data_IF_626550839992
#
_entry.id   IF_626550839992
#
_cell.length_a   1.000
_cell.length_b   1.000
_cell.length_c   1.000
_cell.angle_alpha   90.00
_cell.angle_beta   90.00
_cell.angle_gamma   90.00
#
_symmetry.space_group_name_H-M   'P 1'
#
loop_
_entity.id
_entity.type
_entity.pdbx_description
1 polymer ?
#
# COMPACT_ATOMS: atom_id res chain seq x y z
N UNK A 1 2.98 -19.34 0.78
CA UNK A 1 2.51 -19.99 -0.09
C UNK A 1 1.41 -20.12 0.96
N UNK A 2 0.87 -20.76 2.66
CA UNK A 2 -0.32 -21.22 2.94
C UNK A 2 -0.83 -19.96 3.25
N UNK A 3 -0.65 -18.76 3.57
CA UNK A 3 -1.21 -17.36 3.65
C UNK A 3 -1.99 -17.07 2.03
N UNK A 4 -1.61 -17.27 0.67
CA UNK A 4 -1.86 -17.32 -0.40
C UNK A 4 -3.04 -18.11 -0.57
N UNK A 5 -3.22 -19.32 0.29
CA UNK A 5 -4.35 -20.49 0.01
C UNK A 5 -5.13 -20.04 0.59
N UNK A 6 -4.81 -19.38 2.00
CA UNK A 6 -5.83 -19.54 2.85
C UNK A 6 -6.69 -18.14 1.69
N UNK A 7 -6.33 -17.36 1.33
CA UNK A 7 -6.79 -16.17 0.79
C UNK A 7 -7.46 -15.79 0.24
N UNK A 8 -7.58 -17.27 -1.19
CA UNK A 8 -7.68 -17.79 -2.17
C UNK A 8 -9.04 -18.69 -1.97
N UNK A 9 -9.06 -18.94 -0.85
CA UNK A 9 -10.63 -20.12 -0.22
C UNK A 9 -11.47 -18.35 0.49
N UNK A 10 -11.02 -17.69 1.04
CA UNK A 10 -11.87 -16.60 1.37
C UNK A 10 -12.38 -15.19 0.41
N UNK A 11 -11.32 -15.58 -0.63
CA UNK A 11 -12.25 -14.83 -1.97
C UNK A 11 -13.16 -16.06 -2.60
N UNK A 12 -13.15 -17.10 -2.79
CA UNK A 12 -14.15 -18.21 -3.22
C UNK A 12 -15.40 -18.16 -2.57
N UNK A 13 -15.24 -17.84 -1.20
CA UNK A 13 -16.50 -17.71 -0.52
C UNK A 13 -17.36 -16.26 -0.84
N UNK A 14 -16.49 -15.16 -1.22
CA UNK A 14 -17.45 -13.93 -1.37
C UNK A 14 -18.04 -13.95 -3.40
N UNK A 15 -19.39 -14.06 -3.36
CA UNK A 15 -19.70 -13.83 -4.38
C UNK A 15 -20.56 -12.32 -4.58
N UNK A 16 -20.72 -11.85 -5.94
CA UNK A 16 -20.20 -12.47 -7.10
C UNK A 16 -18.56 -11.89 -7.43
N UNK A 17 -17.72 -13.03 -7.71
CA UNK A 17 -16.51 -12.65 -7.88
C UNK A 17 -16.32 -13.16 -9.16
N UNK A 18 -15.83 -12.66 -10.41
CA UNK A 18 -15.89 -12.96 -11.71
C UNK A 18 -14.85 -13.88 -12.46
N UNK A 19 -13.45 -13.32 -11.48
CA UNK A 19 -12.21 -13.99 -11.45
C UNK A 19 -11.43 -13.71 -10.70
N UNK A 20 -10.31 -14.40 -10.24
CA UNK A 20 -9.30 -14.24 -9.59
C UNK A 20 -7.97 -14.41 -10.11
N UNK A 21 -7.38 -12.99 -9.94
CA UNK A 21 -5.66 -12.70 -10.82
C UNK A 21 -4.90 -12.91 -9.53
N UNK A 22 -4.03 -13.82 -9.91
CA UNK A 22 -2.81 -13.81 -8.88
C UNK A 22 -1.64 -13.85 -9.34
N UNK A 23 -0.92 -12.81 -8.97
CA UNK A 23 0.35 -12.34 -9.71
C UNK A 23 1.29 -12.88 -8.69
N UNK A 24 2.17 -13.55 -9.43
CA UNK A 24 3.13 -14.25 -8.79
C UNK A 24 4.73 -13.63 -9.30
N UNK A 25 4.79 -12.98 -8.20
CA UNK A 25 5.92 -11.77 -8.33
C UNK A 25 7.10 -12.13 -8.10
N UNK A 26 7.62 -13.25 -8.40
CA UNK A 26 9.19 -13.97 -7.97
C UNK A 26 8.99 -14.97 -6.87
N UNK A 27 8.08 -15.50 -6.41
CA UNK A 27 8.24 -16.53 -5.45
C UNK A 27 9.31 -17.43 -5.58
N UNK A 28 9.84 -18.02 -4.70
CA UNK A 28 10.91 -19.10 -4.50
C UNK A 28 10.24 -20.02 -3.22
N UNK A 29 9.24 -19.94 -2.96
CA UNK A 29 8.60 -21.44 -1.86
C UNK A 29 7.75 -22.43 -2.19
N UNK A 30 8.20 -22.65 -3.64
CA UNK A 30 7.32 -23.40 -4.00
C UNK A 30 5.82 -23.13 -4.95
N UNK A 31 5.50 -22.47 -4.88
CA UNK A 31 4.64 -21.07 -4.89
C UNK A 31 4.07 -21.40 -6.37
N UNK A 32 4.99 -20.86 -7.26
CA UNK A 32 4.72 -21.13 -8.59
C UNK A 32 3.97 -22.50 -9.19
N UNK A 33 5.02 -23.70 -8.84
CA UNK A 33 4.30 -24.73 -9.03
C UNK A 33 3.13 -25.22 -8.59
N UNK A 34 2.78 -24.80 -7.51
CA UNK A 34 1.88 -25.23 -6.61
C UNK A 34 0.34 -24.09 -7.44
N UNK A 35 0.62 -23.12 -8.14
CA UNK A 35 -0.68 -22.47 -8.90
C UNK A 35 -0.37 -22.55 -10.23
N UNK A 36 0.81 -23.74 -10.93
CA UNK A 36 0.37 -23.92 -12.28
C UNK A 36 -0.58 -25.21 -12.04
N UNK A 37 -1.00 -25.81 -10.56
CA UNK A 37 -1.85 -26.98 -10.96
C UNK A 37 -3.14 -26.31 -10.24
N UNK A 38 -3.45 -25.12 -9.78
CA UNK A 38 -4.69 -24.74 -9.68
C UNK A 38 -5.36 -24.80 -11.08
N UNK A 39 -6.74 -24.71 -10.93
CA UNK A 39 -7.71 -24.44 -11.55
C UNK A 39 -8.58 -23.39 -11.10
N UNK A 40 -8.84 -22.37 -12.46
CA UNK A 40 -9.97 -21.21 -12.40
C UNK A 40 -9.48 -20.07 -11.57
N UNK A 41 -8.32 -20.21 -11.83
CA UNK A 41 -7.45 -18.88 -11.54
C UNK A 41 -6.42 -18.14 -12.68
N UNK A 42 -6.73 -17.48 -12.69
CA UNK A 42 -5.80 -16.47 -13.57
C UNK A 42 -4.09 -16.25 -12.99
N UNK A 43 -3.42 -16.47 -13.61
CA UNK A 43 -1.79 -16.66 -12.90
C UNK A 43 -1.14 -16.09 -13.90
N UNK A 44 -0.44 -15.02 -13.35
CA UNK A 44 0.60 -13.82 -13.90
C UNK A 44 1.96 -14.30 -13.18
N UNK A 45 3.09 -14.92 -13.98
CA UNK A 45 4.15 -15.00 -13.02
C UNK A 45 5.34 -14.32 -13.87
N UNK A 46 5.85 -13.03 -13.10
CA UNK A 46 7.05 -12.02 -13.25
C UNK A 46 7.66 -12.57 -12.42
N UNK A 47 9.23 -11.67 -12.83
CA UNK A 47 10.22 -11.16 -11.82
C UNK A 47 9.67 -10.64 -10.62
N UNK A 48 10.48 -10.36 -9.86
CA UNK A 48 10.33 -9.58 -8.27
C UNK A 48 10.32 -8.03 -9.07
N UNK A 49 9.79 -7.44 -9.76
CA UNK A 49 9.16 -6.44 -9.79
C UNK A 49 8.82 -5.09 -8.23
N UNK A 50 8.54 -5.29 -7.15
CA UNK A 50 8.06 -4.58 -6.08
C UNK A 50 6.76 -5.32 -5.92
N UNK A 51 6.19 -4.52 -4.78
CA UNK A 51 4.88 -4.73 -4.43
C UNK A 51 4.02 -3.90 -5.39
N UNK A 52 4.83 -2.91 -5.68
CA UNK A 52 4.10 -1.54 -6.56
C UNK A 52 4.01 -2.14 -8.02
N UNK A 53 5.13 -2.91 -8.34
CA UNK A 53 4.92 -3.33 -9.87
C UNK A 53 3.98 -4.72 -9.77
N UNK A 54 3.73 -5.15 -9.18
CA UNK A 54 3.07 -6.56 -8.31
C UNK A 54 1.35 -5.69 -9.08
N UNK A 55 0.99 -4.97 -7.95
CA UNK A 55 -0.63 -4.11 -7.96
C UNK A 55 -0.53 -3.56 -9.70
N UNK A 56 0.25 -3.30 -10.02
CA UNK A 56 0.28 -2.44 -11.30
C UNK A 56 0.04 -3.52 -12.70
N UNK A 57 0.60 -4.90 -11.99
CA UNK A 57 0.41 -6.04 -13.25
C UNK A 57 -0.89 -6.30 -13.09
N UNK A 58 -1.55 -6.55 -11.97
CA UNK A 58 -2.85 -7.53 -11.37
C UNK A 58 -3.78 -6.29 -11.77
N UNK A 59 -3.91 -5.40 -11.26
CA UNK A 59 -5.19 -4.13 -12.16
C UNK A 59 -5.11 -3.95 -13.31
N UNK A 60 -4.00 -3.82 -14.15
CA UNK A 60 -3.76 -3.99 -15.57
C UNK A 60 -4.23 -5.02 -16.38
N UNK A 61 -4.16 -6.01 -15.66
CA UNK A 61 -4.97 -7.27 -16.54
C UNK A 61 -6.41 -7.51 -16.79
N UNK A 62 -6.86 -7.02 -14.80
CA UNK A 62 -8.33 -6.82 -14.70
C UNK A 62 -8.74 -5.83 -15.31
N UNK A 63 -8.23 -4.88 -15.64
CA UNK A 63 -8.79 -3.67 -16.18
C UNK A 63 -8.75 -3.50 -17.64
N UNK A 64 -7.91 -4.64 -18.65
CA UNK A 64 -8.08 -5.30 -19.55
C UNK A 64 -8.70 -6.09 -20.09
N UNK A 65 -9.43 -7.23 -18.98
CA UNK A 65 -10.32 -7.87 -19.41
C UNK A 65 -11.37 -7.69 -18.78
N UNK A 66 -11.97 -6.43 -18.74
CA UNK A 66 -13.15 -5.87 -18.89
C UNK A 66 -13.93 -5.35 -17.34
N UNK A 67 -12.77 -5.95 -16.24
CA UNK A 67 -13.60 -5.76 -14.94
C UNK A 67 -14.31 -4.37 -15.02
N UNK A 68 -15.54 -3.87 -14.12
CA UNK A 68 -16.11 -2.99 -13.55
C UNK A 68 -15.36 -2.68 -12.68
N UNK A 69 -15.00 -3.21 -11.60
CA UNK A 69 -14.56 -3.35 -10.13
C UNK A 69 -13.36 -4.34 -9.93
N UNK A 70 -11.89 -3.66 -9.32
CA UNK A 70 -11.14 -4.58 -9.22
C UNK A 70 -10.86 -4.42 -7.87
N UNK A 71 -10.86 -5.91 -7.09
CA UNK A 71 -10.69 -6.18 -5.81
C UNK A 71 -9.08 -5.85 -5.57
N UNK A 72 -8.19 -5.09 -5.32
CA UNK A 72 -7.07 -5.62 -4.77
C UNK A 72 -6.42 -5.86 -3.07
N UNK A 73 -5.41 -7.18 -3.08
CA UNK A 73 -5.13 -6.93 -1.92
C UNK A 73 -4.27 -7.67 -2.15
N UNK A 74 -2.80 -7.98 -0.98
CA UNK A 74 -1.92 -8.70 -0.63
C UNK A 74 -2.49 -10.36 0.00
N UNK A 75 -1.26 -11.02 -0.64
CA UNK A 75 -1.92 -12.66 0.17
C UNK A 75 -2.30 -12.78 1.73
N UNK A 76 -1.84 -11.59 2.48
CA UNK A 76 -1.90 -11.70 3.86
C UNK A 76 -2.78 -10.88 4.67
N UNK A 77 -4.46 -10.79 3.67
CA UNK A 77 -5.88 -10.15 4.18
C UNK A 77 -6.62 -11.05 3.38
N UNK A 78 -7.25 -11.47 4.79
CA UNK A 78 -8.33 -12.42 4.45
C UNK A 78 -9.82 -11.56 4.22
N UNK A 79 -10.65 -11.68 3.54
CA UNK A 79 -11.98 -10.73 3.71
C UNK A 79 -12.64 -11.96 4.14
N UNK A 80 -13.56 -11.17 4.74
CA UNK A 80 -15.14 -12.30 5.24
C UNK A 80 -15.73 -13.01 4.32
N UNK A 81 -16.87 -13.75 4.67
CA UNK A 81 -17.73 -14.65 3.36
C UNK A 81 -18.51 -13.49 3.14
N UNK A 82 -18.81 -12.43 3.66
CA UNK A 82 -19.79 -11.29 3.29
C UNK A 82 -19.43 -9.43 2.96
N UNK A 83 -18.34 -9.95 2.71
CA UNK A 83 -17.15 -8.99 2.81
C UNK A 83 -17.68 -7.72 1.58
N UNK A 84 -18.02 -8.75 0.22
CA UNK A 84 -18.09 -8.10 -1.36
C UNK A 84 -19.50 -7.83 -0.91
N UNK A 85 -20.47 -8.30 -0.28
CA UNK A 85 -21.68 -8.18 -0.02
C UNK A 85 -21.76 -6.42 0.50
N UNK A 86 -21.16 -6.71 1.50
CA UNK A 86 -20.97 -5.28 2.02
C UNK A 86 -20.63 -4.17 1.26
N UNK A 87 -19.74 -4.09 0.15
CA UNK A 87 -19.51 -3.13 -0.31
C UNK A 87 -20.02 -3.24 -1.48
N UNK A 88 -20.83 -3.92 -1.89
CA UNK A 88 -21.78 -3.88 -3.65
C UNK A 88 -23.07 -2.58 -3.56
N UNK A 89 -23.59 -2.36 -2.33
CA UNK A 89 -24.28 -1.28 -2.04
C UNK A 89 -24.33 -0.04 -2.32
N UNK A 90 -22.57 0.63 -2.38
CA UNK A 90 -21.83 1.80 -2.69
C UNK A 90 -21.38 2.17 -4.21
N UNK A 91 -21.12 0.61 -5.22
CA UNK A 91 -20.93 0.46 -6.30
C UNK A 91 -22.04 1.34 -7.02
N UNK A 92 -23.01 1.74 -7.33
CA UNK A 92 -24.24 2.25 -8.17
C UNK A 92 -23.79 3.86 -8.14
N UNK A 93 -23.06 4.47 -6.55
CA UNK A 93 -22.56 5.90 -6.52
C UNK A 93 -21.18 6.18 -7.38
N UNK A 94 -21.86 6.82 -8.68
CA UNK A 94 -20.57 7.36 -9.52
C UNK A 94 -19.69 8.23 -9.13
N UNK A 95 -19.58 9.07 -8.08
CA UNK A 95 -18.47 9.78 -7.40
C UNK A 95 -17.55 8.99 -6.25
N UNK A 96 -17.82 7.62 -5.93
CA UNK A 96 -17.11 7.11 -5.59
C UNK A 96 -16.34 6.07 -6.87
N UNK A 97 -15.26 6.53 -5.96
CA UNK A 97 -13.92 5.77 -7.16
C UNK A 97 -13.53 4.49 -6.18
N UNK A 98 -12.80 4.32 -4.69
CA UNK A 98 -12.51 3.38 -4.31
C UNK A 98 -13.17 3.17 -3.08
N UNK A 99 -13.40 1.49 -2.86
CA UNK A 99 -14.50 0.90 -1.44
C UNK A 99 -13.17 0.67 -0.51
N UNK A 100 -13.26 1.10 0.75
CA UNK A 100 -12.37 0.61 1.49
C UNK A 100 -12.71 -0.29 2.92
N UNK A 101 -12.59 -1.62 2.82
CA UNK A 101 -13.17 -2.12 3.68
C UNK A 101 -12.33 -1.82 4.98
N UNK A 102 -13.10 -2.04 6.25
CA UNK A 102 -12.46 -2.48 8.06
C UNK A 102 -11.57 -3.40 7.49
N UNK A 103 -10.28 -3.70 8.28
CA UNK A 103 -9.11 -4.51 8.38
C UNK A 103 -9.23 -4.78 10.07
N UNK A 104 -9.43 -6.00 10.34
CA UNK A 104 -9.00 -6.42 11.60
C UNK A 104 -7.39 -6.95 11.85
N UNK A 105 -6.76 -6.84 13.09
CA UNK A 105 -6.24 -7.53 13.25
C UNK A 105 -5.66 -7.97 14.43
N UNK A 106 -5.67 -9.82 14.27
CA UNK A 106 -5.72 -9.92 16.00
C UNK A 106 -7.27 -9.94 17.05
N UNK A 107 -8.49 -9.67 15.63
CA UNK A 107 -10.23 -9.20 15.99
C UNK A 107 -10.17 -7.77 16.57
N UNK A 108 -8.78 -6.86 16.47
CA UNK A 108 -8.77 -5.34 16.63
C UNK A 108 -8.55 -4.41 15.76
N UNK A 109 -9.37 -3.11 14.92
CA UNK A 109 -9.57 -2.43 13.90
C UNK A 109 -7.82 -2.12 13.66
N UNK A 110 -7.31 -2.57 12.63
CA UNK A 110 -6.23 -2.34 12.49
C UNK A 110 -6.10 -0.63 11.37
N UNK A 111 -5.34 0.10 11.86
CA UNK A 111 -5.81 1.22 11.04
C UNK A 111 -4.37 1.50 10.18
N UNK A 112 -4.58 1.41 9.08
CA UNK A 112 -4.40 2.19 7.89
C UNK A 112 -5.20 3.13 6.69
N UNK A 113 -6.01 3.09 7.48
CA UNK A 113 -6.73 4.62 6.47
C UNK A 113 -6.38 5.91 6.96
N UNK A 114 -6.85 7.07 6.29
CA UNK A 114 -6.45 8.03 6.36
C UNK A 114 -7.66 9.35 6.65
N UNK A 115 -8.02 9.45 7.38
CA UNK A 115 -9.14 10.43 7.09
C UNK A 115 -8.76 11.75 6.74
N UNK A 116 -7.47 12.38 6.81
CA UNK A 116 -6.57 13.02 5.73
C UNK A 116 -5.07 12.91 5.79
N UNK A 117 -4.45 13.43 4.03
CA UNK A 117 -3.11 13.53 4.31
C UNK A 117 -3.17 14.70 4.74
N UNK A 118 -1.61 15.37 5.54
CA UNK A 118 -1.18 16.32 5.85
C UNK A 118 -0.62 16.75 4.92
N UNK A 119 -0.51 17.63 3.67
CA UNK A 119 0.23 18.28 2.58
C UNK A 119 0.39 19.76 3.01
N UNK A 120 0.25 20.29 4.39
CA UNK A 120 0.40 21.62 4.37
C UNK A 120 1.47 22.13 5.52
N UNK A 121 1.49 21.48 6.72
CA UNK A 121 2.30 21.31 8.15
C UNK A 121 3.79 20.72 8.06
N UNK A 122 5.23 20.94 7.69
CA UNK A 122 6.13 20.30 6.99
C UNK A 122 6.77 19.58 8.73
N UNK A 123 5.70 19.59 9.48
CA UNK A 123 6.65 18.99 11.56
C UNK A 123 5.60 18.25 11.58
N UNK A 124 4.82 17.92 10.84
CA UNK A 124 3.67 16.94 11.19
C UNK A 124 3.74 15.89 9.97
N UNK A 125 3.87 14.86 10.64
CA UNK A 125 3.72 13.52 9.44
C UNK A 125 2.31 13.57 7.79
N UNK A 126 3.44 13.32 7.05
CA UNK A 126 1.60 13.08 6.41
C UNK A 126 0.77 12.21 6.79
N UNK A 127 0.87 11.58 7.48
CA UNK A 127 0.58 10.21 7.62
C UNK A 127 -0.30 10.34 9.37
N UNK A 128 -0.59 11.50 9.94
CA UNK A 128 -0.72 12.19 11.11
C UNK A 128 -2.23 12.13 11.61
N UNK A 129 -2.96 11.93 10.66
CA UNK A 129 -4.93 11.73 10.72
C UNK A 129 -5.03 10.82 10.24
N UNK A 130 -4.71 9.49 11.05
CA UNK A 130 -5.25 8.21 11.05
C UNK A 130 -7.02 8.24 11.45
N UNK A 131 -7.44 7.06 10.65
CA UNK A 131 -9.10 6.85 10.60
C UNK A 131 -9.43 6.54 12.44
N UNK A 132 -9.81 6.89 13.45
CA UNK A 132 -10.39 6.72 14.09
C UNK A 132 -10.95 5.42 14.34
N UNK A 133 -10.94 4.15 13.75
CA UNK A 133 -12.08 3.03 13.60
C UNK A 133 -12.72 2.74 13.92
N UNK A 134 -12.52 3.06 15.85
CA UNK A 134 -13.17 2.34 16.97
C UNK A 134 -14.91 3.18 16.99
N UNK A 135 -14.89 4.38 16.71
CA UNK A 135 -15.51 4.93 16.03
C UNK A 135 -16.90 5.48 15.16
N UNK A 136 -16.34 4.43 14.38
CA UNK A 136 -16.78 4.48 12.61
C UNK A 136 -17.89 3.54 12.69
N UNK A 137 -18.93 4.15 13.01
CA UNK A 137 -20.02 2.70 12.45
C UNK A 137 -21.04 2.94 11.36
N UNK A 138 -20.55 3.64 10.49
CA UNK A 138 -21.20 3.81 9.20
C UNK A 138 -20.50 4.36 8.28
N UNK A 139 -20.86 4.40 6.86
CA UNK A 139 -19.41 4.53 5.72
C UNK A 139 -19.18 5.96 6.01
N UNK A 140 -17.76 6.32 5.23
CA UNK A 140 -17.20 7.29 5.87
C UNK A 140 -16.53 7.88 4.75
N UNK A 141 -16.39 8.79 4.63
CA UNK A 141 -15.15 9.58 3.42
C UNK A 141 -13.93 9.94 4.11
N UNK A 142 -13.10 9.14 3.67
CA UNK A 142 -11.43 9.17 3.53
C UNK A 142 -10.71 9.69 2.56
N UNK A 143 -9.39 10.06 3.06
CA UNK A 143 -8.52 10.37 1.97
C UNK A 143 -7.58 8.96 1.33
N UNK A 144 -7.57 8.02 2.32
CA UNK A 144 -6.42 7.49 1.66
C UNK A 144 -6.57 5.85 2.53
N UNK A 145 -6.00 5.02 1.76
CA UNK A 145 -6.64 3.54 2.20
C UNK A 145 -5.07 2.83 1.48
N UNK A 146 -4.57 1.73 2.48
CA UNK A 146 -3.67 0.56 1.81
C UNK A 146 -4.22 -0.43 0.86
N UNK A 147 -3.27 -0.65 -0.39
CA UNK A 147 -4.10 -1.48 -1.21
C UNK A 147 -3.59 -3.17 -0.47
N UNK A 148 -4.54 -3.26 0.60
CA UNK A 148 -4.83 -4.32 1.16
C UNK A 148 -6.74 -4.34 1.41
N UNK A 149 -7.37 -4.59 0.26
CA UNK A 149 -8.54 -5.19 0.02
C UNK A 149 -9.39 -3.40 -1.02
N UNK A 150 -8.70 -2.66 -1.09
CA UNK A 150 -9.50 -1.34 -1.39
C UNK A 150 -10.21 -1.99 -2.98
N UNK A 151 -11.57 -1.59 -3.21
CA UNK A 151 -11.99 -2.24 -4.09
C UNK A 151 -12.07 -1.07 -5.01
N UNK A 152 -11.68 -1.02 -6.10
CA UNK A 152 -11.24 0.67 -6.91
C UNK A 152 -12.51 0.02 -8.58
N UNK A 153 -12.93 1.25 -8.60
CA UNK A 153 -13.55 1.44 -10.09
C UNK A 153 -12.88 1.67 -11.38
N UNK A 154 -13.41 0.77 -12.19
CA UNK A 154 -12.76 0.78 -13.76
C UNK A 154 -12.39 2.51 -14.15
N UNK A 155 -12.90 3.15 -14.15
CA UNK A 155 -13.57 4.69 -14.57
C UNK A 155 -12.13 5.57 -13.76
N UNK A 156 -12.20 5.25 -12.33
CA UNK A 156 -10.82 5.47 -12.10
C UNK A 156 -9.44 4.91 -12.49
N UNK A 157 -9.34 4.11 -13.39
CA UNK A 157 -7.87 3.28 -13.80
C UNK A 157 -8.15 4.45 -14.93
N UNK A 158 -9.72 4.38 -15.63
CA UNK A 158 -9.38 5.01 -16.84
C UNK A 158 -8.77 6.91 -16.93
N UNK A 159 -9.11 7.19 -15.84
CA UNK A 159 -8.62 8.56 -15.57
C UNK A 159 -7.35 8.80 -15.20
N UNK A 160 -7.17 7.81 -13.61
CA UNK A 160 -5.83 8.50 -13.50
C UNK A 160 -4.83 7.01 -14.42
N UNK A 161 -4.90 6.35 -14.91
CA UNK A 161 -4.07 5.09 -15.37
C UNK A 161 -3.68 4.17 -14.02
N UNK A 162 -2.64 3.95 -14.27
CA UNK A 162 -2.30 2.54 -13.19
C UNK A 162 -1.65 2.89 -11.94
N UNK A 163 -1.31 2.04 -11.24
CA UNK A 163 -0.06 2.64 -9.89
C UNK A 163 0.98 2.77 -10.54
N UNK A 164 1.49 3.75 -9.61
CA UNK A 164 3.13 3.74 -9.95
C UNK A 164 4.14 2.72 -9.92
N UNK A 165 4.56 1.75 -10.94
CA UNK A 165 5.07 0.67 -10.35
C UNK A 165 6.90 1.52 -9.76
N UNK A 166 7.34 2.21 -10.96
CA UNK A 166 8.49 2.79 -10.25
C UNK A 166 8.62 3.07 -8.61
N UNK A 167 7.68 3.38 -7.90
CA UNK A 167 8.07 3.37 -6.43
C UNK A 167 8.35 2.16 -5.92
N UNK A 168 8.39 0.99 -6.73
CA UNK A 168 8.91 0.36 -6.45
C UNK A 168 8.36 -1.37 -4.83
N UNK A 169 8.46 -0.15 -3.35
CA UNK A 169 7.16 -0.37 -2.56
C UNK A 169 7.68 0.22 -1.65
N UNK A 170 6.03 0.67 -1.36
CA UNK A 170 5.48 1.41 -0.05
C UNK A 170 5.07 2.98 -1.18
N UNK A 171 4.15 3.61 -0.90
CA UNK A 171 3.48 4.75 -1.04
C UNK A 171 2.78 4.65 -2.17
N UNK A 172 3.17 3.65 -3.02
CA UNK A 172 1.55 3.34 -4.29
C UNK A 172 0.54 3.10 -3.69
N UNK A 173 0.11 2.88 -3.15
CA UNK A 173 -1.44 3.02 -2.41
C UNK A 173 -1.35 4.39 -2.20
N UNK A 174 -0.68 5.50 -1.51
CA UNK A 174 -1.30 6.50 -1.23
C UNK A 174 -0.74 7.65 -2.55
N UNK A 175 0.47 7.03 -3.63
CA UNK A 175 -0.17 7.90 -4.96
C UNK A 175 -1.32 7.68 -5.20
N UNK A 176 -1.82 6.52 -5.57
CA UNK A 176 -3.05 6.49 -6.38
C UNK A 176 -4.20 6.78 -4.94
N UNK A 177 -4.07 6.80 -4.03
CA UNK A 177 -5.27 7.23 -2.90
C UNK A 177 -5.36 9.24 -3.57
N UNK A 178 -4.20 9.95 -3.45
CA UNK A 178 -4.02 11.21 -3.98
C UNK A 178 -4.22 11.64 -5.49
N UNK A 179 -4.06 10.82 -6.58
CA UNK A 179 -4.37 11.01 -8.14
C UNK A 179 -6.16 10.91 -7.76
N UNK A 180 -6.33 9.88 -7.22
CA UNK A 180 -8.07 9.31 -7.30
C UNK A 180 -8.93 10.28 -6.56
N UNK A 181 -8.04 11.30 -5.67
CA UNK A 181 -9.03 12.60 -5.03
C UNK A 181 -9.08 13.43 -5.62
N UNK A 182 -7.73 13.78 -6.39
CA UNK A 182 -7.77 14.69 -7.48
C UNK A 182 -8.50 15.17 -8.49
N UNK A 183 -9.30 14.18 -9.27
CA UNK A 183 -9.89 13.87 -10.50
C UNK A 183 -11.23 13.82 -9.90
N UNK A 184 -11.63 14.16 -8.30
CA UNK A 184 -12.78 14.35 -7.81
C UNK A 184 -13.29 13.00 -7.38
N UNK A 185 -13.19 12.07 -7.64
CA UNK A 185 -13.86 10.74 -7.02
C UNK A 185 -13.35 10.55 -5.19
N UNK A 186 -14.43 10.40 -4.25
CA UNK A 186 -14.41 9.71 -2.85
C UNK A 186 -14.08 8.50 -3.19
N UNK A 187 -13.16 8.17 -1.52
CA UNK A 187 -12.79 7.23 -1.15
C UNK A 187 -13.39 6.65 -0.17
N UNK A 188 -14.25 5.65 -0.15
CA UNK A 188 -15.27 5.59 1.00
C UNK A 188 -14.82 4.16 1.73
N UNK A 189 -15.13 4.34 3.01
CA UNK A 189 -14.65 3.52 4.17
C UNK A 189 -15.64 2.89 4.52
N UNK A 190 -15.97 1.41 4.38
CA UNK A 190 -17.15 0.47 4.82
C UNK A 190 -17.13 -0.23 5.82
N UNK A 191 -17.56 -0.01 7.36
CA UNK A 191 -17.02 -0.58 8.27
C UNK A 191 -17.68 -2.08 8.39
N UNK A 192 -18.81 -2.30 8.18
CA UNK A 192 -19.45 -3.83 7.75
C UNK A 192 -18.33 -4.42 6.52
N UNK A 193 -18.01 -3.80 5.89
CA UNK A 193 -17.05 -5.30 5.09
C UNK A 193 -15.78 -5.31 6.04
N UNK A 194 -15.81 -6.38 6.38
CA UNK A 194 -14.47 -6.89 7.40
C UNK A 194 -13.65 -7.99 6.70
N UNK A 195 -12.17 -7.78 6.58
CA UNK A 195 -11.04 -8.72 6.41
C UNK A 195 -10.33 -8.26 7.67
N UNK A 196 -10.05 -10.11 7.72
CA UNK A 196 -9.08 -9.99 8.87
C UNK A 196 -7.84 -10.09 8.46
N UNK A 197 -6.50 -10.05 8.85
CA UNK A 197 -5.26 -9.27 8.62
C UNK A 197 -4.49 -10.25 9.65
N UNK A 198 -3.04 -10.90 8.59
CA UNK A 198 -2.39 -11.34 9.41
C UNK A 198 -1.13 -10.82 10.33
N UNK A 199 -0.51 -11.10 11.44
CA UNK A 199 0.03 -10.96 12.19
C UNK A 199 1.96 -11.13 11.40
N UNK A 200 2.43 -10.35 11.57
CA UNK A 200 4.03 -10.16 11.25
C UNK A 200 4.68 -10.19 12.47
N UNK A 201 5.64 -10.78 12.78
CA UNK A 201 6.62 -9.53 13.31
C UNK A 201 6.51 -9.29 14.89
N UNK A 202 5.59 -10.17 15.65
CA UNK A 202 5.13 -10.82 17.25
C UNK A 202 6.82 -10.49 17.76
N UNK A 203 7.97 -10.94 18.02
CA UNK A 203 9.00 -11.24 18.48
C UNK A 203 9.83 -10.54 18.55
N UNK A 204 10.75 -10.11 17.19
CA UNK A 204 11.61 -9.13 16.53
C UNK A 204 11.69 -7.94 17.80
N UNK A 205 12.71 -7.62 18.18
CA UNK A 205 12.89 -6.21 18.70
C UNK A 205 13.32 -5.17 18.03
N UNK A 206 13.70 -4.23 17.83
CA UNK A 206 13.21 -3.15 16.81
C UNK A 206 14.61 -2.88 16.84
N UNK A 207 15.51 -3.42 16.58
CA UNK A 207 16.85 -3.17 16.30
C UNK A 207 17.09 -4.68 15.52
N UNK A 208 16.44 -5.37 15.34
CA UNK A 208 16.25 -6.73 14.54
C UNK A 208 15.56 -6.03 13.29
N UNK A 209 13.92 -5.88 13.27
CA UNK A 209 13.32 -5.19 12.22
C UNK A 209 13.92 -4.38 12.13
N UNK A 210 14.31 -3.23 12.32
CA UNK A 210 15.29 -2.34 11.38
C UNK A 210 16.26 -3.09 10.37
N UNK A 211 17.31 -4.19 10.93
CA UNK A 211 18.02 -4.08 10.31
C UNK A 211 18.07 -5.40 9.11
N UNK A 212 16.57 -6.50 9.28
CA UNK A 212 16.30 -7.21 8.47
C UNK A 212 15.14 -6.11 7.27
N UNK A 213 15.09 -5.34 7.62
CA UNK A 213 13.68 -3.58 6.51
C UNK A 213 14.72 -2.89 6.06
N UNK A 214 16.32 -2.74 6.27
CA UNK A 214 16.64 -1.34 6.10
C UNK A 214 17.10 -1.06 4.67
N UNK A 215 16.65 -2.06 3.97
CA UNK A 215 16.56 -1.81 2.68
C UNK A 215 15.58 -1.28 1.95
N UNK A 216 14.31 -1.68 2.56
CA UNK A 216 13.07 -0.94 2.63
C UNK A 216 13.15 0.30 3.50
N UNK A 217 13.79 1.03 3.87
CA UNK A 217 14.15 2.03 4.63
C UNK A 217 14.14 3.12 3.72
N UNK A 218 15.62 2.98 2.35
CA UNK A 218 15.79 3.62 1.70
C UNK A 218 14.79 3.88 0.97
N UNK A 219 13.70 3.07 0.38
CA UNK A 219 12.33 3.18 -0.88
C UNK A 219 11.83 4.73 0.08
N UNK A 220 11.55 3.57 1.63
CA UNK A 220 10.72 4.70 2.21
C UNK A 220 10.82 5.83 2.31
N UNK A 221 12.12 6.41 2.40
CA UNK A 221 13.12 7.96 2.31
C UNK A 221 12.46 8.74 0.73
N UNK A 222 13.05 7.82 0.47
CA UNK A 222 12.64 8.20 -1.25
C UNK A 222 11.00 8.96 -1.80
N UNK A 223 10.47 7.90 -1.53
CA UNK A 223 9.04 7.65 -1.65
C UNK A 223 8.20 8.58 -0.85
N UNK A 224 8.27 8.87 0.34
CA UNK A 224 8.21 9.63 0.91
C UNK A 224 8.45 11.52 0.63
N UNK A 225 9.81 11.18 0.45
CA UNK A 225 10.38 12.76 0.02
C UNK A 225 9.45 13.19 -1.44
N UNK A 226 9.69 11.90 -2.23
CA UNK A 226 8.70 12.15 -3.59
C UNK A 226 7.28 12.76 -3.21
N UNK A 227 6.63 11.91 -2.25
CA UNK A 227 5.06 12.11 -2.33
C UNK A 227 5.31 13.94 -1.53
N UNK A 228 5.82 14.18 -0.52
CA UNK A 228 5.97 15.35 0.07
C UNK A 228 6.33 16.72 -1.34
N UNK A 229 6.94 16.14 -2.42
CA UNK A 229 7.60 16.86 -3.27
C UNK A 229 6.70 17.15 -3.93
N UNK A 230 5.71 16.29 -4.35
CA UNK A 230 5.16 16.01 -5.70
C UNK A 230 3.49 16.82 -5.27
N UNK A 231 3.45 16.53 -4.19
CA UNK A 231 1.43 16.93 -3.19
C UNK A 231 1.83 18.14 -2.11
N UNK A 232 3.04 18.22 -1.64
CA UNK A 232 2.63 19.34 -1.21
C UNK A 232 2.45 20.53 -1.33
N UNK A 233 1.88 21.66 -0.50
CA UNK A 233 0.79 22.01 -0.61
C UNK A 233 1.71 23.71 -0.97
N UNK A 234 3.15 23.81 -0.06
CA UNK A 234 4.06 24.84 0.02
C UNK A 234 5.59 24.00 0.14
N UNK A 235 6.57 25.10 -0.11
CA UNK A 235 7.48 24.96 -0.13
C UNK A 235 7.81 24.17 0.98
N UNK A 236 8.00 24.26 2.10
CA UNK A 236 7.98 23.94 3.15
C UNK A 236 8.10 22.59 3.78
N UNK A 237 7.25 21.62 2.69
CA UNK A 237 6.08 20.54 2.80
C UNK A 237 7.15 19.68 1.68
N UNK A 238 7.57 20.63 1.02
CA UNK A 238 7.90 20.12 -0.43
C UNK A 238 9.45 19.61 0.05
N UNK A 239 10.23 20.30 0.75
CA UNK A 239 11.84 19.84 0.78
C UNK A 239 12.04 20.13 2.31
N UNK A 240 11.45 20.32 2.89
CA UNK A 240 11.84 20.52 4.48
C UNK A 240 11.30 19.33 5.38
N UNK A 241 10.30 18.73 4.82
CA UNK A 241 9.64 17.01 5.53
C UNK A 241 10.56 16.19 5.23
N UNK A 242 10.67 16.05 4.11
CA UNK A 242 11.43 14.94 3.58
C UNK A 242 12.94 15.29 4.22
N UNK A 243 13.42 16.66 4.07
CA UNK A 243 14.90 16.94 4.77
C UNK A 243 15.12 16.45 6.09
N UNK A 244 13.85 16.75 7.12
CA UNK A 244 13.74 16.31 8.39
C UNK A 244 13.61 14.63 8.57
N UNK A 245 12.98 13.86 7.76
CA UNK A 245 12.97 12.80 7.96
C UNK A 245 14.20 11.91 7.81
N UNK A 246 14.79 12.65 6.69
CA UNK A 246 16.59 12.36 6.58
C UNK A 246 17.50 12.03 7.71
N UNK A 247 17.01 13.20 8.17
CA UNK A 247 18.02 14.27 8.95
C UNK A 247 17.93 13.10 10.74
N UNK A 248 16.66 12.73 10.67
CA UNK A 248 16.33 11.66 11.86
C UNK A 248 17.02 10.12 11.53
N UNK A 249 17.04 10.19 10.27
CA UNK A 249 18.23 8.57 10.10
C UNK A 249 19.66 8.77 10.20
N UNK A 250 20.27 10.16 9.81
CA UNK A 250 21.85 10.02 9.99
C UNK A 250 22.33 10.49 11.00
N UNK A 251 21.30 11.02 11.84
CA UNK A 251 21.44 11.24 13.44
C UNK A 251 21.64 9.86 13.98
N UNK A 252 20.71 9.20 13.67
CA UNK A 252 20.58 7.91 14.72
C UNK A 252 22.06 6.84 13.71
N UNK A 253 22.46 7.32 12.32
CA UNK A 253 23.43 6.36 11.62
C UNK A 253 25.00 7.01 12.67
N UNK A 254 24.78 8.42 12.87
CA UNK A 254 26.07 8.85 13.53
C UNK A 254 26.21 8.27 15.06
N UNK A 255 25.46 8.29 15.75
CA UNK A 255 25.08 8.29 17.33
C UNK A 255 25.18 6.57 17.45
N UNK A 256 24.51 5.31 16.91
CA UNK A 256 24.58 4.12 16.68
C UNK A 256 25.18 3.30 16.22
N UNK A 257 26.49 3.89 15.39
CA UNK A 257 27.43 3.34 14.43
C UNK A 257 28.76 2.97 15.35
N UNK A 258 29.31 3.11 16.73
CA UNK A 258 29.81 2.78 17.44
C UNK A 258 29.33 1.34 18.07
N UNK A 259 28.07 1.72 18.46
CA UNK A 259 27.45 0.05 18.97
C UNK A 259 26.61 -1.46 17.69
N UNK A 260 27.31 -1.17 16.57
CA UNK A 260 27.14 -2.18 15.08
C UNK A 260 25.26 -2.54 15.51
N UNK A 261 24.14 -1.06 15.79
CA UNK A 261 23.18 -1.14 14.97
C UNK A 261 22.92 -1.05 14.12
N UNK A 262 21.18 -0.85 13.52
CA UNK A 262 20.97 -1.16 12.25
C UNK A 262 21.26 -0.23 11.24
N UNK A 263 21.70 0.96 11.79
CA UNK A 263 21.83 2.52 10.76
C UNK A 263 23.22 2.49 11.42
N UNK A 264 24.39 2.86 10.37
CA UNK A 264 25.70 3.16 10.62
C UNK A 264 25.95 4.16 9.74
N UNK A 265 27.76 4.54 9.80
CA UNK A 265 27.98 5.52 8.76
C UNK A 265 28.15 5.50 7.11
N UNK A 266 28.88 4.09 6.82
CA UNK A 266 28.46 3.60 5.52
C UNK A 266 27.25 3.84 5.07
N UNK A 267 25.76 4.02 5.68
CA UNK A 267 24.55 3.97 5.42
C UNK A 267 24.32 5.56 4.80
N UNK A 268 24.84 6.95 5.40
CA UNK A 268 24.66 7.78 5.24
C UNK A 268 24.71 8.72 3.92
N UNK A 269 25.40 8.39 2.83
CA UNK A 269 25.79 8.73 1.98
C UNK A 269 23.77 8.00 0.68
N UNK A 270 23.69 6.95 1.17
CA UNK A 270 22.25 6.40 0.64
C UNK A 270 21.11 6.33 1.35
N UNK A 271 21.30 7.26 2.60
CA UNK A 271 20.34 7.78 3.09
C UNK A 271 20.18 9.06 2.49
N UNK A 272 20.86 10.27 2.15
CA UNK A 272 20.77 11.01 1.83
C UNK A 272 21.14 11.22 0.16
N UNK A 273 20.98 10.35 -0.49
CA UNK A 273 20.74 9.42 -2.19
C UNK A 273 19.33 9.56 -2.25
N UNK A 274 18.55 8.87 -1.07
CA UNK A 274 17.40 8.56 -0.85
C UNK A 274 16.44 9.68 -1.02
N UNK A 275 16.88 10.73 0.12
CA UNK A 275 15.92 11.91 -0.30
C UNK A 275 16.14 13.03 -1.25
N UNK A 276 17.43 12.89 -2.12
CA UNK A 276 17.63 13.49 -3.71
C UNK A 276 17.23 12.76 -4.33
N UNK A 277 16.76 11.88 -4.48
CA UNK A 277 16.27 11.05 -5.77
C UNK A 277 14.42 11.32 -5.50
N UNK A 278 14.70 11.43 -4.18
CA UNK A 278 12.82 11.74 -3.48
C UNK A 278 12.29 13.42 -4.09
N UNK A 279 13.21 14.33 -4.13
CA UNK A 279 13.23 15.90 -4.68
C UNK A 279 12.85 15.90 -5.56
N UNK A 280 13.55 14.89 -6.44
CA UNK A 280 14.20 15.19 -8.54
C UNK A 280 12.89 13.97 -8.88
N UNK A 281 12.18 13.30 -8.14
CA UNK A 281 11.38 12.95 -8.52
C UNK A 281 11.84 11.22 -9.52
N UNK A 282 13.24 10.87 -8.88
CA UNK A 282 13.92 9.93 -9.51
C UNK A 282 13.72 8.43 -9.22
N UNK A 283 12.79 7.47 -9.38
CA UNK A 283 11.96 6.51 -9.01
C UNK A 283 12.50 5.29 -9.72
N UNK A 284 12.01 4.33 -9.53
CA UNK A 284 12.83 2.57 -10.22
C UNK A 284 13.45 2.12 -9.04
N UNK A 285 14.12 1.26 -9.37
CA UNK A 285 15.03 0.45 -8.48
C UNK A 285 15.95 0.96 -7.57
N UNK A 286 16.03 1.09 -6.35
CA UNK A 286 17.79 1.82 -6.29
C UNK A 286 19.04 0.95 -5.73
N UNK A 287 20.11 1.25 -6.27
CA UNK A 287 21.00 0.74 -6.58
C UNK A 287 21.94 0.87 -5.14
#
# INVERSE_FOLDING_TARGET
MELLKRNIRCLQQNKPISSIVIVNNGSTDGTTEWLAAQEGLTVINQTNVGGAGGFYTGIQYAYQAGADWIWCMDDDVFPRADCLEQLLPYTDKKDIGILAPRRLLEGEIFTHDFQAYNLSNPFVSMYSKKLAGRHITSPTEITGTAFEGPFIRREVVEKIGLPNKDLFIFCDDTDYCLRTIREGYKILYIPDALMDKEKFFSNDTWNERSKKKKWKRFYQIRNSTYLNHHYGRNIAVKYLRGFNGVMGYIFIALFTSPFAKAYQWKDIPRLWKAYCDGIHEKLGIMS
#
